data_IF_549413733338
#
_entry.id   IF_549413733338
#
_cell.length_a   1.000
_cell.length_b   1.000
_cell.length_c   1.000
_cell.angle_alpha   90.00
_cell.angle_beta   90.00
_cell.angle_gamma   90.00
#
_symmetry.space_group_name_H-M   'P 1'
#
loop_
_entity.id
_entity.type
_entity.pdbx_description
1 polymer ?
#
# COMPACT_ATOMS: atom_id res chain seq x y z
N UNK A 1 3.11 -5.89 18.74
CA UNK A 1 2.68 -5.23 17.85
C UNK A 1 3.06 -4.36 16.75
N UNK A 2 2.09 -3.90 15.57
CA UNK A 2 2.97 -2.49 14.84
C UNK A 2 3.97 -1.46 15.43
N UNK A 3 5.05 -1.42 14.96
CA UNK A 3 5.83 -0.70 15.30
C UNK A 3 6.45 0.42 14.63
N UNK A 4 6.62 1.44 15.14
CA UNK A 4 7.28 2.46 14.39
C UNK A 4 9.10 1.77 13.73
N UNK A 5 9.22 2.34 12.66
CA UNK A 5 10.77 2.53 11.98
C UNK A 5 11.61 3.32 11.93
N UNK A 6 11.85 4.64 10.86
CA UNK A 6 12.02 5.48 10.84
C UNK A 6 11.12 6.64 11.22
N UNK A 7 11.49 7.54 11.12
CA UNK A 7 10.62 9.05 11.86
C UNK A 7 9.70 9.15 10.70
N UNK A 8 9.44 8.39 9.47
CA UNK A 8 8.62 8.68 8.67
C UNK A 8 7.78 7.21 8.13
N UNK A 9 8.07 6.35 8.84
CA UNK A 9 7.48 5.25 9.18
C UNK A 9 7.07 4.89 10.43
N UNK A 10 5.79 4.83 10.71
CA UNK A 10 4.94 4.92 11.85
C UNK A 10 4.09 3.43 11.97
N UNK A 11 3.76 3.31 12.89
CA UNK A 11 2.73 1.74 13.46
C UNK A 11 1.74 2.04 11.98
N UNK A 12 1.86 1.11 11.05
CA UNK A 12 0.37 1.18 10.29
C UNK A 12 0.46 -0.05 9.66
N UNK A 13 -0.73 -0.21 8.87
CA UNK A 13 -1.27 -1.07 7.62
C UNK A 13 -0.15 -0.80 6.09
N UNK A 14 0.76 -2.07 6.50
CA UNK A 14 1.78 -1.95 5.09
C UNK A 14 0.91 -2.27 4.01
N UNK A 15 1.12 -0.96 2.54
CA UNK A 15 0.32 -1.65 1.53
C UNK A 15 2.10 -2.44 0.49
N UNK A 16 2.92 -2.09 0.91
CA UNK A 16 4.31 -1.95 0.42
C UNK A 16 4.92 -3.81 0.67
N UNK A 17 5.12 -3.98 2.17
CA UNK A 17 5.18 -5.45 2.53
C UNK A 17 4.38 -6.34 2.33
N UNK A 18 2.92 -5.98 2.66
CA UNK A 18 1.94 -6.80 2.89
C UNK A 18 1.64 -7.55 1.35
N UNK A 19 1.37 -7.03 0.32
CA UNK A 19 1.34 -7.64 -0.79
C UNK A 19 2.75 -9.30 -1.07
N UNK A 20 3.98 -8.84 -0.65
CA UNK A 20 4.83 -9.74 -0.73
C UNK A 20 4.69 -10.57 0.68
N UNK A 21 4.23 -10.47 1.92
CA UNK A 21 3.94 -11.61 2.68
C UNK A 21 2.95 -12.55 2.32
N UNK A 22 1.71 -11.87 1.01
CA UNK A 22 0.76 -12.55 1.22
C UNK A 22 1.24 -13.41 -0.42
N UNK A 23 1.98 -12.54 -1.26
CA UNK A 23 2.62 -13.76 -2.04
C UNK A 23 3.33 -14.93 -1.64
N UNK A 24 3.92 -14.75 -0.19
CA UNK A 24 5.14 -15.94 0.28
C UNK A 24 3.86 -16.67 1.15
N UNK A 25 3.04 -16.07 1.59
CA UNK A 25 1.90 -17.37 2.09
C UNK A 25 0.99 -18.45 1.09
N UNK A 26 0.95 -17.78 -0.19
CA UNK A 26 0.53 -18.46 -1.08
C UNK A 26 1.50 -19.54 -2.02
N UNK A 27 2.83 -19.32 -1.74
CA UNK A 27 3.77 -20.38 -2.21
C UNK A 27 3.47 -21.60 -1.29
N UNK A 28 2.83 -21.79 -0.15
CA UNK A 28 3.08 -23.04 0.64
C UNK A 28 2.40 -23.70 -0.33
N UNK A 29 2.85 -25.38 -0.36
CA UNK A 29 2.32 -26.24 -1.27
C UNK A 29 1.07 -26.68 -0.66
N UNK A 30 0.98 -26.81 0.76
CA UNK A 30 -0.37 -27.14 1.35
C UNK A 30 -1.06 -26.34 2.57
N UNK A 31 -0.99 -25.18 2.47
CA UNK A 31 -1.54 -24.28 3.49
C UNK A 31 -2.17 -24.71 4.49
N UNK A 32 -2.66 -24.22 5.72
CA UNK A 32 -3.56 -24.78 6.22
C UNK A 32 -4.40 -23.85 6.38
N UNK A 33 -5.76 -24.17 7.16
CA UNK A 33 -6.88 -23.30 6.84
C UNK A 33 -6.47 -22.00 7.39
N UNK A 34 -5.87 -21.81 8.40
CA UNK A 34 -5.78 -20.36 8.93
C UNK A 34 -4.68 -19.58 8.29
N UNK A 35 -3.56 -20.01 7.57
CA UNK A 35 -3.07 -19.67 6.42
C UNK A 35 -4.08 -19.08 5.50
N UNK A 36 -4.74 -20.13 4.40
CA UNK A 36 -6.42 -19.54 3.76
C UNK A 36 -6.77 -18.75 4.33
N UNK A 37 -7.26 -18.27 5.21
CA UNK A 37 -8.05 -17.27 6.02
C UNK A 37 -7.30 -15.91 5.93
N UNK A 38 -5.74 -16.43 6.04
CA UNK A 38 -5.12 -15.05 5.92
C UNK A 38 -4.51 -14.45 5.28
N UNK A 39 -4.53 -15.42 3.73
CA UNK A 39 -4.27 -15.19 2.20
C UNK A 39 -5.67 -14.11 2.15
N UNK A 40 -6.81 -14.84 1.97
CA UNK A 40 -8.30 -14.41 1.88
C UNK A 40 -8.70 -12.76 2.31
N UNK A 41 -8.71 -12.89 3.46
CA UNK A 41 -8.55 -12.19 4.59
C UNK A 41 -7.43 -10.47 3.79
N UNK A 42 -6.42 -10.83 4.18
CA UNK A 42 -4.98 -10.14 3.05
C UNK A 42 -5.81 -9.30 1.52
N UNK A 43 -5.80 -10.16 0.82
CA UNK A 43 -6.20 -9.94 -0.38
C UNK A 43 -7.44 -9.57 -0.33
N UNK A 44 -8.46 -9.23 0.12
CA UNK A 44 -9.93 -8.45 0.53
C UNK A 44 -9.79 -6.93 1.27
N UNK A 45 -8.72 -7.13 1.54
CA UNK A 45 -8.14 -6.13 2.12
C UNK A 45 -7.18 -5.16 1.14
N UNK A 46 -6.35 -5.80 0.23
CA UNK A 46 -5.96 -4.98 -0.93
C UNK A 46 -6.80 -4.43 -1.84
N UNK A 47 -8.00 -5.32 -2.40
CA UNK A 47 -9.12 -4.80 -2.92
C UNK A 47 -10.09 -3.40 -2.01
N UNK A 48 -10.73 -3.46 -0.63
CA UNK A 48 -10.70 -2.55 -0.06
C UNK A 48 -10.13 -1.14 0.15
N UNK A 49 -8.46 -1.37 -0.23
CA UNK A 49 -7.36 0.03 0.15
C UNK A 49 -7.01 0.28 -1.27
N UNK A 50 -7.48 0.05 -2.07
CA UNK A 50 -6.94 0.24 -3.34
C UNK A 50 -7.67 1.90 -3.88
N UNK A 51 -7.13 2.87 -4.74
CA UNK A 51 -7.09 4.08 -4.68
C UNK A 51 -7.32 4.38 -6.41
N UNK A 52 -8.28 4.52 -6.95
CA UNK A 52 -9.04 4.94 -8.15
C UNK A 52 -9.06 6.28 -8.38
N UNK A 53 -8.83 6.96 -10.07
CA UNK A 53 -9.51 8.09 -9.92
C UNK A 53 -8.31 9.05 -10.00
N UNK A 54 -7.17 8.20 -9.48
CA UNK A 54 -5.76 9.49 -9.18
C UNK A 54 -4.80 8.69 -10.39
N UNK A 55 -3.75 9.22 -10.78
CA UNK A 55 -2.35 9.29 -11.57
C UNK A 55 -1.33 9.85 -10.21
N UNK A 56 0.14 9.11 -10.46
CA UNK A 56 1.27 9.83 -9.31
C UNK A 56 2.26 10.30 -10.36
N UNK A 57 2.73 11.57 -11.16
CA UNK A 57 3.17 12.53 -12.30
C UNK A 57 4.13 12.88 -11.60
N UNK A 58 5.72 12.76 -12.16
CA UNK A 58 6.50 13.66 -11.41
C UNK A 58 6.61 15.16 -12.72
N UNK A 59 6.03 16.17 -12.73
CA UNK A 59 6.14 17.44 -12.85
C UNK A 59 7.30 18.28 -12.21
N UNK A 60 7.94 18.83 -13.28
CA UNK A 60 9.13 19.62 -12.90
C UNK A 60 10.01 19.62 -11.81
N UNK A 61 10.57 17.71 -11.44
CA UNK A 61 10.62 17.35 -10.98
C UNK A 61 10.08 16.88 -9.67
N UNK A 62 9.04 17.43 -9.25
CA UNK A 62 7.68 17.31 -8.29
C UNK A 62 6.95 16.31 -8.36
N UNK A 63 6.48 15.09 -7.19
CA UNK A 63 5.78 14.23 -7.79
C UNK A 63 4.79 14.61 -7.04
N UNK A 64 3.45 14.68 -7.91
CA UNK A 64 2.09 14.86 -8.07
C UNK A 64 0.64 14.21 -7.79
N UNK A 65 -0.16 14.31 -7.23
CA UNK A 65 -1.71 13.78 -7.59
C UNK A 65 -2.35 14.32 -8.34
N UNK A 66 -2.50 13.63 -9.36
CA UNK A 66 -2.98 13.65 -10.70
C UNK A 66 -4.96 13.27 -10.81
N UNK A 67 -5.83 14.42 -11.16
CA UNK A 67 -6.97 13.19 -11.37
C UNK A 67 -7.09 12.41 -12.36
N UNK A 68 -7.37 11.06 -12.64
CA UNK A 68 -7.12 10.39 -13.53
C UNK A 68 -8.40 9.38 -13.57
N UNK A 69 -9.48 9.72 -14.05
CA UNK A 69 -10.72 8.22 -14.25
C UNK A 69 -10.06 7.18 -15.01
N UNK A 70 -9.45 7.08 -15.89
CA UNK A 70 -8.88 5.84 -16.28
C UNK A 70 -7.79 5.48 -16.19
N UNK A 71 -6.90 6.09 -14.82
CA UNK A 71 -5.84 5.31 -14.69
C UNK A 71 -5.89 3.94 -13.63
N UNK A 72 -5.08 3.14 -13.85
CA UNK A 72 -5.04 2.28 -12.79
C UNK A 72 -4.85 2.37 -11.79
N UNK A 73 -5.38 1.49 -10.79
CA UNK A 73 -5.89 1.99 -9.17
C UNK A 73 -4.34 1.87 -8.23
N UNK A 74 -3.71 2.55 -7.92
CA UNK A 74 -2.98 2.31 -6.79
C UNK A 74 -3.09 2.31 -5.49
N UNK A 75 -2.21 2.24 -4.55
CA UNK A 75 -2.07 1.68 -3.37
C UNK A 75 -1.40 3.07 -2.51
N UNK A 76 -1.74 3.38 -1.13
CA UNK A 76 -0.66 4.18 -0.42
C UNK A 76 0.35 3.15 0.07
N UNK A 77 1.62 3.35 0.78
CA UNK A 77 2.51 2.74 1.52
C UNK A 77 2.21 2.56 2.77
N UNK A 78 1.35 3.32 3.41
CA UNK A 78 1.03 3.36 4.79
C UNK A 78 -0.63 3.78 4.52
N UNK A 79 -0.81 3.02 5.77
CA UNK A 79 -2.98 2.96 5.85
C UNK A 79 -2.71 3.16 7.29
N UNK A 80 -3.76 4.17 8.07
CA UNK A 80 -3.84 4.55 9.73
C UNK A 80 -4.62 2.80 10.19
N UNK A 81 -3.99 2.85 11.15
CA UNK A 81 -4.88 1.15 11.15
C UNK A 81 -6.16 1.59 11.91
N UNK A 82 -6.83 0.94 11.86
CA UNK A 82 -8.49 1.15 12.71
C UNK A 82 -9.48 2.22 11.54
N UNK A 83 -8.61 3.16 10.95
CA UNK A 83 -9.47 3.64 9.78
C UNK A 83 -9.60 3.78 8.52
N UNK A 84 -8.07 2.64 8.23
CA UNK A 84 -7.59 2.68 7.24
C UNK A 84 -7.62 3.59 5.83
N UNK A 85 -7.17 4.79 6.33
CA UNK A 85 -6.88 5.45 5.84
C UNK A 85 -5.47 5.81 5.23
N UNK A 86 -5.25 6.57 3.83
CA UNK A 86 -3.73 6.50 3.81
C UNK A 86 -3.55 7.80 4.37
N UNK A 87 -2.09 7.51 4.66
CA UNK A 87 -1.33 8.74 5.25
C UNK A 87 0.41 8.86 5.01
N UNK A 88 0.61 9.75 4.80
CA UNK A 88 1.73 10.34 4.82
C UNK A 88 2.73 10.74 5.61
N UNK A 89 4.14 10.92 5.79
CA UNK A 89 4.87 11.42 6.86
C UNK A 89 5.93 12.43 6.30
N UNK A 90 6.45 13.35 6.80
CA UNK A 90 7.94 13.58 6.58
C UNK A 90 8.58 13.23 7.59
N UNK A 91 10.05 13.55 8.16
CA UNK A 91 10.95 13.52 9.31
C UNK A 91 10.47 14.19 10.53
N UNK A 92 9.58 15.13 10.49
CA UNK A 92 9.16 15.88 11.74
C UNK A 92 8.25 14.50 12.02
N UNK A 93 7.73 13.38 11.81
CA UNK A 93 6.94 12.20 12.40
C UNK A 93 5.80 12.42 12.94
N UNK A 94 5.10 13.44 11.79
CA UNK A 94 3.78 14.03 12.03
C UNK A 94 2.97 13.13 10.98
N UNK A 95 2.00 12.75 10.77
CA UNK A 95 1.60 12.42 10.14
C UNK A 95 0.73 13.49 9.43
N UNK A 96 0.69 12.95 7.82
CA UNK A 96 -0.32 13.94 6.84
C UNK A 96 -0.99 12.83 5.97
N UNK A 97 -1.98 13.81 5.54
CA UNK A 97 -3.44 13.22 4.53
C UNK A 97 -3.32 13.20 3.34
N UNK A 98 -2.22 14.22 2.77
CA UNK A 98 -1.78 14.74 1.38
C UNK A 98 -0.64 14.83 1.53
N UNK A 99 -0.10 14.42 -0.25
CA UNK A 99 1.07 13.95 -0.61
C UNK A 99 1.82 15.62 -0.37
N UNK A 100 1.33 16.52 -0.68
CA UNK A 100 1.53 17.89 -0.92
C UNK A 100 1.99 18.38 0.60
N UNK A 101 1.03 18.06 1.22
CA UNK A 101 1.56 18.58 3.03
C UNK A 101 3.17 18.09 3.35
N UNK A 102 3.60 16.99 3.03
CA UNK A 102 4.83 16.59 3.00
C UNK A 102 6.09 17.34 2.10
N UNK A 103 6.90 17.51 2.49
CA UNK A 103 8.38 18.31 2.08
C UNK A 103 8.81 17.39 0.74
N UNK A 104 9.52 18.53 0.01
CA UNK A 104 9.95 17.90 -1.11
C UNK A 104 10.91 16.81 -1.40
N UNK A 105 11.51 16.90 -0.29
CA UNK A 105 12.52 15.66 -0.34
C UNK A 105 12.21 14.35 0.24
N UNK A 106 11.62 14.41 1.25
CA UNK A 106 10.72 12.95 0.93
C UNK A 106 9.25 12.52 -0.09
N UNK A 107 8.56 13.53 -0.47
CA UNK A 107 7.89 13.75 -1.65
C UNK A 107 8.37 12.96 -2.57
N UNK A 108 9.63 13.44 -3.10
CA UNK A 108 9.89 13.10 -4.38
C UNK A 108 10.91 11.76 -4.27
N UNK A 109 11.45 11.96 -2.86
CA UNK A 109 13.09 10.60 -2.01
C UNK A 109 12.23 9.29 -1.91
N UNK A 110 11.03 9.23 -1.94
CA UNK A 110 10.42 8.02 -1.16
C UNK A 110 9.10 7.47 -2.26
N UNK A 111 8.92 6.57 -2.53
CA UNK A 111 7.30 5.97 -2.88
C UNK A 111 6.25 5.72 -1.68
N UNK A 112 5.67 6.86 -1.92
CA UNK A 112 4.42 6.94 -1.09
C UNK A 112 2.93 6.26 -1.48
N UNK A 113 3.20 5.71 -2.99
CA UNK A 113 2.24 5.27 -3.55
C UNK A 113 3.02 4.26 -4.38
N UNK A 114 2.39 3.09 -4.71
CA UNK A 114 2.29 2.13 -5.95
C UNK A 114 1.15 1.37 -6.24
N UNK A 115 1.74 0.15 -7.47
CA UNK A 115 1.21 -0.59 -7.89
C UNK A 115 0.47 -1.94 -7.19
N UNK A 116 1.34 -2.00 -5.57
CA UNK A 116 1.45 -3.47 -5.38
C UNK A 116 0.57 -4.52 -5.16
N UNK A 117 -0.60 -4.26 -4.95
CA UNK A 117 -1.92 -4.83 -5.23
C UNK A 117 -2.17 -5.57 -6.32
N UNK A 118 -2.07 -4.79 -7.77
CA UNK A 118 -1.79 -5.59 -8.75
C UNK A 118 -1.24 -6.58 -9.26
N UNK A 119 0.32 -6.88 -8.48
CA UNK A 119 0.85 -8.10 -8.86
C UNK A 119 0.04 -8.76 -7.60
N UNK A 120 -0.30 -8.74 -6.90
CA UNK A 120 -1.14 -9.83 -5.65
C UNK A 120 -2.75 -10.43 -6.16
N UNK A 121 -2.96 -9.15 -6.74
CA UNK A 121 -4.80 -10.09 -7.33
C UNK A 121 -4.09 -10.81 -8.61
N UNK A 122 -3.15 -10.86 -9.88
CA UNK A 122 -2.70 -11.80 -10.57
C UNK A 122 -2.36 -13.13 -9.81
N UNK A 123 -1.32 -13.00 -8.92
CA UNK A 123 -0.95 -14.16 -8.06
C UNK A 123 -2.36 -14.82 -7.17
N UNK A 124 -3.14 -14.07 -6.72
CA UNK A 124 -4.47 -14.89 -6.09
C UNK A 124 -5.76 -15.14 -6.93
N UNK A 125 -5.46 -14.80 -8.44
CA UNK A 125 -6.25 -15.40 -9.53
C UNK A 125 -6.21 -16.79 -9.88
N UNK A 126 -5.02 -17.07 -9.79
CA UNK A 126 -4.20 -18.38 -10.13
C UNK A 126 -4.19 -19.23 -9.05
N UNK A 127 -4.12 -18.66 -7.91
CA UNK A 127 -3.75 -19.41 -6.32
C UNK A 127 -5.11 -20.68 -6.42
N UNK A 128 -4.71 -21.88 -5.81
CA UNK A 128 -5.55 -23.04 -5.91
C UNK A 128 -6.45 -23.48 -4.97
N UNK A 129 -6.17 -22.14 -3.81
CA UNK A 129 -6.76 -22.79 -2.20
C UNK A 129 -7.58 -21.17 -2.59
N UNK A 130 -8.43 -20.03 -3.17
CA UNK A 130 -8.79 -19.23 -3.45
C UNK A 130 -10.28 -19.04 -3.03
#
# INVERSE_FOLDING_TARGET
APAIARSYELASLSGAESAGILKYLMSIEKPTPEVVRAVKAGTAWFESAKIEGIRIEKIGGDRQVISDDTASPVWARFYEIETNRPFFCDRDGVPKYTLKEIGSERRNGYAWYGNWGESLAAAYAVWPHR
#
